data_IF_778715510469
#
_entry.id   IF_778715510469
#
_cell.length_a   1.000
_cell.length_b   1.000
_cell.length_c   1.000
_cell.angle_alpha   90.00
_cell.angle_beta   90.00
_cell.angle_gamma   90.00
#
_symmetry.space_group_name_H-M   'P 1'
#
loop_
_entity.id
_entity.type
_entity.pdbx_description
1 polymer ?
#
# COMPACT_ATOMS: atom_id res chain seq x y z
N UNK A 1 -45.40 -46.40 29.44
CA UNK A 1 -44.37 -45.37 30.01
C UNK A 1 -43.67 -44.36 28.71
N UNK A 2 -44.05 -43.03 28.31
CA UNK A 2 -43.80 -41.82 27.54
C UNK A 2 -42.28 -41.69 28.43
N UNK A 3 -41.22 -41.14 27.05
CA UNK A 3 -39.94 -40.40 27.36
C UNK A 3 -40.38 -39.30 26.24
N UNK A 4 -40.21 -38.38 26.78
CA UNK A 4 -40.43 -37.25 26.37
C UNK A 4 -39.06 -36.41 25.75
N UNK A 5 -38.67 -36.34 24.49
CA UNK A 5 -37.99 -35.46 23.88
C UNK A 5 -35.95 -34.55 24.30
N UNK A 6 -35.38 -34.16 23.76
CA UNK A 6 -35.61 -33.01 22.47
C UNK A 6 -34.12 -32.98 21.76
N UNK A 7 -34.85 -32.63 20.65
CA UNK A 7 -33.67 -31.68 19.81
C UNK A 7 -32.55 -32.15 18.57
N UNK A 8 -32.89 -32.63 17.40
CA UNK A 8 -31.70 -32.15 16.53
C UNK A 8 -32.43 -31.61 15.48
N UNK A 9 -31.61 -30.55 15.44
CA UNK A 9 -31.93 -28.91 14.53
C UNK A 9 -31.90 -29.21 13.17
N UNK A 10 -33.29 -29.06 12.47
CA UNK A 10 -33.73 -29.48 10.98
C UNK A 10 -32.03 -28.48 10.39
N UNK A 11 -31.55 -29.23 9.32
CA UNK A 11 -30.38 -28.30 8.33
C UNK A 11 -31.63 -27.12 7.79
N UNK A 12 -31.50 -25.88 8.23
CA UNK A 12 -32.74 -25.33 6.73
C UNK A 12 -31.68 -25.27 5.82
N UNK A 13 -32.68 -25.73 4.66
CA UNK A 13 -32.57 -25.91 3.51
C UNK A 13 -32.44 -24.45 2.81
N UNK A 14 -31.91 -23.72 3.05
CA UNK A 14 -31.50 -22.44 2.20
C UNK A 14 -31.17 -22.32 0.60
N UNK A 15 -31.97 -23.14 0.45
CA UNK A 15 -32.56 -22.04 -1.58
C UNK A 15 -31.04 -21.33 -1.84
N UNK A 16 -29.90 -22.36 -2.51
CA UNK A 16 -29.33 -21.67 -3.75
C UNK A 16 -30.24 -21.32 -4.83
N UNK A 17 -31.37 -20.67 -5.03
CA UNK A 17 -31.70 -20.21 -6.24
C UNK A 17 -30.81 -19.25 -7.12
N UNK A 18 -31.34 -19.46 -8.23
CA UNK A 18 -30.15 -19.31 -9.66
C UNK A 18 -29.92 -17.98 -9.66
N UNK A 19 -29.14 -17.13 -10.49
CA UNK A 19 -28.82 -16.03 -11.61
C UNK A 19 -28.86 -14.94 -10.90
N UNK A 20 -27.28 -14.37 -11.72
CA UNK A 20 -26.85 -13.02 -11.45
C UNK A 20 -26.53 -12.88 -13.08
N UNK A 21 -26.90 -12.42 -14.16
CA UNK A 21 -26.79 -12.18 -15.21
C UNK A 21 -25.32 -11.59 -15.64
N UNK A 22 -25.09 -12.25 -16.89
CA UNK A 22 -23.91 -11.76 -17.74
C UNK A 22 -24.24 -10.01 -18.05
N UNK A 23 -23.22 -9.43 -17.56
CA UNK A 23 -23.05 -8.02 -17.89
C UNK A 23 -21.78 -7.97 -18.48
N UNK A 24 -21.52 -8.14 -19.87
CA UNK A 24 -20.70 -7.14 -20.56
C UNK A 24 -21.13 -5.78 -20.63
N UNK A 25 -20.89 -4.97 -20.12
CA UNK A 25 -20.36 -3.35 -20.12
C UNK A 25 -18.82 -2.49 -19.40
N UNK A 26 -17.97 -1.96 -20.43
CA UNK A 26 -17.54 -0.96 -19.40
C UNK A 26 -17.98 0.25 -18.86
N UNK A 27 -18.88 -0.09 -17.40
CA UNK A 27 -19.56 1.11 -16.47
C UNK A 27 -17.94 2.04 -16.03
N UNK A 28 -18.12 3.12 -16.64
CA UNK A 28 -17.16 4.76 -15.68
C UNK A 28 -17.27 4.44 -14.78
N UNK A 29 -16.49 4.36 -13.71
CA UNK A 29 -16.72 4.71 -12.23
C UNK A 29 -16.86 6.60 -12.23
N UNK A 30 -18.03 6.72 -13.07
CA UNK A 30 -18.55 7.83 -12.58
C UNK A 30 -18.69 8.17 -11.27
N UNK A 31 -17.84 8.45 -10.20
CA UNK A 31 -17.61 9.63 -9.23
C UNK A 31 -16.58 10.36 -9.43
N UNK A 32 -16.87 12.15 -10.23
CA UNK A 32 -15.58 13.18 -9.93
C UNK A 32 -14.93 12.88 -8.38
N UNK A 33 -14.66 12.30 -7.60
CA UNK A 33 -13.80 12.57 -6.72
C UNK A 33 -12.78 13.50 -7.33
N UNK A 34 -12.52 14.65 -7.14
CA UNK A 34 -11.86 15.45 -7.20
C UNK A 34 -10.21 14.43 -6.75
N UNK A 35 -9.60 14.46 -8.33
CA UNK A 35 -8.54 13.58 -8.10
C UNK A 35 -7.11 14.78 -7.12
N UNK A 36 -7.16 14.72 -6.17
CA UNK A 36 -6.13 14.97 -5.38
C UNK A 36 -4.64 15.28 -6.35
N UNK A 37 -4.25 16.57 -6.59
CA UNK A 37 -2.96 16.40 -7.38
C UNK A 37 -2.03 15.81 -6.20
N UNK A 38 -0.85 16.23 -7.10
CA UNK A 38 0.29 15.91 -6.57
C UNK A 38 0.60 17.04 -5.30
N UNK A 39 0.93 18.53 -6.21
CA UNK A 39 0.88 19.86 -5.35
C UNK A 39 0.16 19.62 -4.03
N UNK A 40 -1.04 19.61 -4.27
CA UNK A 40 -2.07 19.46 -2.96
C UNK A 40 -1.61 18.59 -1.92
N UNK A 41 -1.05 17.62 -2.24
CA UNK A 41 -0.17 16.40 -1.39
C UNK A 41 0.50 17.18 -0.87
N UNK A 42 1.91 17.70 -1.32
CA UNK A 42 3.26 18.53 -1.05
C UNK A 42 2.69 19.75 -0.13
N UNK A 43 1.88 20.19 -0.45
CA UNK A 43 0.98 21.91 0.29
C UNK A 43 0.50 20.88 1.63
N UNK A 44 0.05 19.88 2.18
CA UNK A 44 -0.47 19.25 3.05
C UNK A 44 0.62 18.70 4.10
N UNK A 45 1.55 18.22 3.10
CA UNK A 45 2.73 18.07 3.59
C UNK A 45 3.64 18.71 4.17
N UNK A 46 4.05 19.93 3.62
CA UNK A 46 4.89 20.99 3.83
C UNK A 46 4.19 21.98 5.47
N UNK A 47 3.41 21.64 6.11
CA UNK A 47 3.02 21.60 7.10
C UNK A 47 3.39 20.64 8.21
N UNK A 48 3.45 19.26 7.64
CA UNK A 48 4.31 17.91 8.42
C UNK A 48 5.44 17.86 8.38
N UNK A 49 6.76 18.43 8.70
CA UNK A 49 7.55 18.55 8.87
C UNK A 49 8.36 17.83 10.17
N UNK A 50 9.20 16.94 9.78
CA UNK A 50 10.22 15.72 10.54
C UNK A 50 8.81 14.80 11.13
N UNK A 51 9.85 14.04 11.64
CA UNK A 51 8.97 12.98 12.33
C UNK A 51 8.37 12.36 13.41
N UNK A 52 8.35 13.65 13.79
CA UNK A 52 7.09 13.91 15.07
C UNK A 52 5.90 14.51 15.03
N UNK A 53 5.59 14.84 13.40
CA UNK A 53 4.79 15.44 13.23
C UNK A 53 4.07 14.79 12.48
N UNK A 54 4.35 13.68 11.69
CA UNK A 54 3.78 12.56 11.01
C UNK A 54 2.31 12.62 10.91
N UNK A 55 1.74 12.29 9.31
CA UNK A 55 0.64 12.39 9.21
C UNK A 55 -0.15 10.94 8.67
N UNK A 56 -0.82 10.16 9.22
CA UNK A 56 -1.39 8.68 8.65
C UNK A 56 -2.35 8.83 7.52
N UNK A 57 -2.16 8.15 7.07
CA UNK A 57 -2.63 7.64 5.38
C UNK A 57 -4.33 8.04 5.68
N UNK A 58 -5.03 7.54 6.32
CA UNK A 58 -6.24 7.89 6.20
C UNK A 58 -6.56 9.18 6.74
N UNK A 59 -5.63 9.73 7.47
CA UNK A 59 -6.31 11.36 7.70
C UNK A 59 -5.79 11.69 5.86
N UNK A 60 -5.03 11.66 5.54
CA UNK A 60 -4.14 11.86 4.52
C UNK A 60 -5.33 11.99 3.37
N UNK A 61 -6.01 10.57 3.59
CA UNK A 61 -7.33 10.40 2.45
C UNK A 61 -8.52 11.00 3.00
N UNK A 62 -8.74 11.41 4.27
CA UNK A 62 -9.98 12.23 4.35
C UNK A 62 -10.01 13.63 3.76
N UNK A 63 -8.83 14.58 4.21
CA UNK A 63 -8.28 15.95 3.92
C UNK A 63 -8.26 15.71 2.45
N UNK A 64 -7.69 15.13 1.47
CA UNK A 64 -7.97 15.28 0.16
C UNK A 64 -9.18 14.77 -0.50
N UNK A 65 -10.16 13.86 0.12
CA UNK A 65 -10.56 12.95 -0.53
C UNK A 65 -10.69 11.99 -1.29
N UNK A 66 -9.45 11.55 -1.14
CA UNK A 66 -8.94 10.45 -2.70
C UNK A 66 -9.54 9.29 -1.33
N UNK A 67 -9.20 8.24 -2.06
CA UNK A 67 -9.03 6.84 -1.54
C UNK A 67 -7.44 6.60 -0.90
N UNK A 68 -7.05 5.62 0.33
CA UNK A 68 -5.69 5.73 0.50
C UNK A 68 -5.01 5.01 -0.19
N UNK A 69 -5.35 4.20 -1.29
CA UNK A 69 -4.56 3.50 -2.39
C UNK A 69 -3.79 4.90 -3.31
N UNK A 70 -4.59 5.86 -3.50
CA UNK A 70 -4.53 6.84 -4.31
C UNK A 70 -3.23 7.75 -3.74
N UNK A 71 -3.63 7.87 -2.51
CA UNK A 71 -2.35 8.26 -1.69
C UNK A 71 -1.05 7.92 -1.75
N UNK A 72 -1.20 6.69 -1.73
CA UNK A 72 0.06 6.29 -1.69
C UNK A 72 1.42 6.08 -3.14
N UNK A 73 -0.12 6.52 -3.96
CA UNK A 73 0.19 6.40 -5.91
C UNK A 73 1.32 8.19 -5.63
N UNK A 74 0.13 9.02 -4.95
CA UNK A 74 1.03 10.19 -4.85
C UNK A 74 2.18 10.57 -4.70
N UNK A 75 2.20 10.11 -3.36
CA UNK A 75 3.96 9.49 -2.85
C UNK A 75 4.46 9.29 -3.40
N UNK A 76 4.58 7.76 -4.14
CA UNK A 76 5.60 7.71 -5.03
C UNK A 76 5.47 8.22 -6.21
N UNK A 77 5.27 9.04 -6.61
CA UNK A 77 5.20 10.12 -8.10
C UNK A 77 6.14 11.20 -7.24
N UNK A 78 5.88 11.51 -6.39
CA UNK A 78 6.44 12.44 -5.65
C UNK A 78 8.01 12.18 -5.23
N UNK A 79 8.26 11.08 -4.84
CA UNK A 79 9.36 10.66 -4.36
C UNK A 79 10.40 10.62 -5.56
N UNK A 80 9.14 9.64 -6.83
CA UNK A 80 10.53 9.49 -8.04
C UNK A 80 10.51 11.18 -8.82
N UNK A 81 10.04 12.00 -8.29
CA UNK A 81 10.17 13.68 -8.50
C UNK A 81 11.43 14.14 -7.79
N UNK A 82 11.88 13.34 -6.74
CA UNK A 82 13.08 13.68 -5.98
C UNK A 82 12.42 14.28 -4.65
N UNK A 83 11.24 14.16 -4.26
CA UNK A 83 10.80 15.01 -2.96
C UNK A 83 11.05 14.17 -2.12
N UNK A 84 11.94 14.62 -0.75
CA UNK A 84 12.12 14.18 0.32
C UNK A 84 11.11 13.77 1.51
N UNK A 85 9.84 13.01 0.66
CA UNK A 85 8.98 12.08 1.47
C UNK A 85 8.95 11.05 2.21
N UNK A 86 9.21 11.44 3.63
CA UNK A 86 9.50 10.25 4.66
C UNK A 86 7.89 9.32 4.49
N UNK A 87 8.05 8.04 4.94
CA UNK A 87 6.97 7.19 5.03
C UNK A 87 7.56 5.90 5.80
N UNK A 88 6.94 6.11 7.17
CA UNK A 88 7.15 4.71 7.89
C UNK A 88 5.64 4.12 8.46
N UNK A 89 4.82 3.33 8.85
CA UNK A 89 4.09 2.68 9.41
C UNK A 89 3.91 2.96 10.35
N UNK A 90 4.90 3.46 11.72
CA UNK A 90 4.81 3.62 13.08
C UNK A 90 4.40 5.64 12.49
N UNK A 91 4.68 6.29 12.19
CA UNK A 91 4.72 8.01 12.04
C UNK A 91 3.91 7.94 11.10
N UNK A 92 3.50 7.73 10.13
CA UNK A 92 3.21 7.72 8.60
C UNK A 92 3.64 8.77 7.77
N UNK A 93 3.26 9.71 7.35
CA UNK A 93 3.96 10.45 6.26
C UNK A 93 4.36 12.00 6.23
N UNK A 94 5.69 12.24 6.27
CA UNK A 94 5.98 13.58 6.36
C UNK A 94 7.24 13.78 5.60
N UNK A 95 7.63 15.32 5.57
CA UNK A 95 8.84 15.96 4.89
C UNK A 95 10.23 15.99 5.75
N UNK A 96 11.11 14.83 5.22
CA UNK A 96 12.21 14.87 6.25
C UNK A 96 13.35 16.53 6.48
N UNK A 97 13.16 17.12 7.86
CA UNK A 97 13.53 17.58 8.40
C UNK A 97 14.83 17.84 8.49
N UNK A 98 15.70 17.30 8.77
CA UNK A 98 16.73 16.41 8.84
C UNK A 98 17.52 15.46 7.86
N UNK A 99 19.09 15.52 7.58
CA UNK A 99 19.76 14.32 6.47
C UNK A 99 19.41 13.22 7.27
N UNK A 100 19.63 12.91 8.94
CA UNK A 100 19.33 11.95 9.00
C UNK A 100 17.78 11.17 8.98
N UNK A 101 16.86 11.73 8.80
CA UNK A 101 15.55 11.35 8.77
C UNK A 101 15.21 10.80 7.42
N UNK A 102 15.87 11.52 6.31
CA UNK A 102 16.25 10.99 5.00
C UNK A 102 17.26 9.87 4.79
N UNK A 103 18.19 9.99 5.39
CA UNK A 103 18.99 8.60 5.68
C UNK A 103 18.13 7.30 6.31
N UNK A 104 17.50 7.30 7.35
CA UNK A 104 16.75 6.03 7.53
C UNK A 104 16.09 5.62 6.51
N UNK A 105 15.09 7.08 6.01
CA UNK A 105 14.33 6.32 4.87
C UNK A 105 14.77 5.81 3.96
N UNK A 106 15.56 6.34 3.00
CA UNK A 106 16.85 5.89 2.12
C UNK A 106 17.33 4.14 2.66
N UNK A 107 17.71 3.27 3.90
CA UNK A 107 17.84 3.02 4.49
C UNK A 107 16.52 1.72 4.60
N UNK A 108 15.47 2.24 4.68
CA UNK A 108 14.40 1.70 4.94
C UNK A 108 13.83 1.17 3.34
N UNK A 109 14.29 1.75 2.08
CA UNK A 109 13.94 1.57 1.04
C UNK A 109 14.76 0.73 0.38
N UNK A 110 16.48 0.93 0.76
CA UNK A 110 17.27 -0.67 0.61
C UNK A 110 16.43 -1.54 1.38
N UNK A 111 16.82 -1.50 2.37
CA UNK A 111 16.13 -2.64 3.01
C UNK A 111 14.99 -3.43 2.58
N UNK A 112 13.79 -2.92 2.03
CA UNK A 112 12.69 -3.64 1.73
C UNK A 112 12.97 -4.02 0.40
N UNK A 113 13.94 -2.96 -0.86
CA UNK A 113 14.06 -3.18 -1.91
C UNK A 113 14.88 -4.82 -2.08
N UNK A 114 15.80 -4.63 -0.79
CA UNK A 114 16.70 -6.28 -0.79
C UNK A 114 16.33 -7.34 -0.46
N UNK A 115 14.81 -7.03 0.28
CA UNK A 115 14.33 -7.93 0.64
C UNK A 115 13.57 -8.94 -0.60
N UNK A 116 12.81 -7.80 -1.29
CA UNK A 116 12.08 -7.82 -2.80
C UNK A 116 13.07 -9.26 -3.58
N UNK A 117 14.45 -8.41 -4.05
CA UNK A 117 15.37 -8.50 -4.90
C UNK A 117 15.77 -10.18 -4.26
N UNK A 118 15.82 -10.46 -2.51
CA UNK A 118 16.38 -11.44 -2.38
C UNK A 118 14.99 -12.97 -2.60
N UNK A 119 14.10 -12.32 -2.60
CA UNK A 119 12.51 -13.19 -2.96
C UNK A 119 13.05 -13.80 -4.63
N UNK A 120 13.13 -12.72 -5.11
CA UNK A 120 13.26 -13.18 -6.22
C UNK A 120 14.70 -13.83 -6.59
N UNK A 121 15.68 -13.74 -6.57
CA UNK A 121 16.53 -14.44 -6.48
C UNK A 121 16.26 -15.79 -6.01
N UNK A 122 15.35 -16.39 -4.99
CA UNK A 122 15.39 -17.48 -4.36
C UNK A 122 14.22 -18.72 -5.64
N UNK A 123 12.80 -17.55 -5.84
CA UNK A 123 12.28 -18.41 -6.93
C UNK A 123 13.10 -18.48 -8.09
N UNK A 124 13.75 -17.49 -8.99
CA UNK A 124 14.93 -18.16 -10.27
C UNK A 124 15.83 -18.46 -9.89
N UNK A 125 16.49 -19.38 -8.86
CA UNK A 125 17.28 -20.08 -7.89
C UNK A 125 18.88 -19.52 -8.66
N UNK A 126 19.14 -18.15 -8.61
CA UNK A 126 19.88 -17.54 -8.96
C UNK A 126 20.49 -16.92 -7.93
N UNK A 127 21.97 -16.93 -7.58
CA UNK A 127 22.42 -15.98 -6.30
C UNK A 127 21.87 -14.54 -6.58
N UNK A 128 22.08 -13.73 -5.50
CA UNK A 128 21.27 -12.25 -5.90
C UNK A 128 22.78 -11.92 -6.63
N UNK A 129 24.07 -11.27 -6.38
CA UNK A 129 24.54 -11.11 -7.41
C UNK A 129 24.64 -11.24 -9.02
N UNK A 130 24.38 -12.17 -9.13
CA UNK A 130 24.24 -13.18 -10.38
C UNK A 130 22.98 -12.35 -11.15
N UNK A 131 21.98 -12.06 -9.88
CA UNK A 131 20.42 -11.08 -10.29
C UNK A 131 20.44 -9.99 -10.77
N UNK A 132 21.25 -9.15 -9.78
CA UNK A 132 21.81 -7.83 -9.83
C UNK A 132 22.70 -7.67 -11.21
N UNK A 133 23.55 -8.53 -11.97
CA UNK A 133 24.60 -8.27 -13.30
C UNK A 133 25.72 -7.63 -12.63
N UNK A 134 25.95 -8.03 -11.25
CA UNK A 134 27.50 -7.97 -10.55
C UNK A 134 28.42 -8.97 -10.82
N UNK A 135 28.64 -9.00 -12.29
CA UNK A 135 29.51 -9.80 -12.87
C UNK A 135 30.87 -10.38 -11.68
N UNK A 136 30.75 -11.94 -12.33
CA UNK A 136 31.83 -12.50 -11.70
C UNK A 136 33.36 -12.14 -12.08
N UNK A 137 34.50 -11.79 -11.16
CA UNK A 137 35.47 -11.32 -11.44
C UNK A 137 36.23 -12.55 -12.41
N UNK A 138 36.44 -12.02 -13.13
CA UNK A 138 37.31 -13.60 -14.32
C UNK A 138 38.63 -13.35 -12.70
N UNK A 139 39.04 -14.57 -12.60
CA UNK A 139 39.67 -14.88 -11.87
C UNK A 139 41.34 -15.24 -13.08
#
# INVERSE_FOLDING_TARGET
>A
MQRQSPSTRCWGQSQTNRAAPRRISGQPYEKEKTMASSDQLLNLLSRHIGKGNGIGVKQLAEQLGTPERHVRTLVSDLRDEGHAICGTPKHGYYIAATSEELTQTCEFLRNRAMHSLGLEAKLRRIPLPDLLGQLHLPT
#
